data_IF_476319452667
#
_entry.id   IF_476319452667
#
_cell.length_a   1.000
_cell.length_b   1.000
_cell.length_c   1.000
_cell.angle_alpha   90.00
_cell.angle_beta   90.00
_cell.angle_gamma   90.00
#
_symmetry.space_group_name_H-M   'P 1'
#
loop_
_entity.id
_entity.type
_entity.pdbx_description
1 polymer ?
#
# COMPACT_ATOMS: atom_id res chain seq x y z
N UNK A 1 14.49 1.28 -14.33
CA UNK A 1 14.11 1.93 -13.07
C UNK A 1 13.13 0.53 -12.87
N UNK A 2 13.50 0.12 -11.61
CA UNK A 2 12.67 -1.15 -10.84
C UNK A 2 11.22 -0.53 -10.67
N UNK A 3 10.73 -1.70 -11.11
CA UNK A 3 9.18 -1.65 -10.27
C UNK A 3 8.58 -2.85 -10.38
N UNK A 4 7.24 -3.20 -9.06
CA UNK A 4 6.95 -4.08 -8.90
C UNK A 4 5.55 -4.12 -8.71
N UNK A 5 4.89 -5.59 -9.21
CA UNK A 5 3.43 -5.64 -8.90
C UNK A 5 3.03 -5.90 -7.65
N UNK A 6 1.72 -5.07 -7.71
CA UNK A 6 0.95 -5.43 -6.45
C UNK A 6 -0.45 -5.74 -6.89
N UNK A 7 -0.69 -6.45 -6.18
CA UNK A 7 -2.43 -7.87 -6.64
C UNK A 7 -2.80 -7.04 -5.05
N UNK A 8 -4.29 -6.99 -5.62
CA UNK A 8 -4.93 -6.36 -4.48
C UNK A 8 -6.38 -7.41 -4.29
N UNK A 9 -6.14 -7.94 -3.42
CA UNK A 9 -6.95 -9.01 -2.70
C UNK A 9 -8.49 -8.38 -2.37
N UNK A 10 -9.43 -8.76 -1.70
CA UNK A 10 -9.87 -10.28 -3.09
C UNK A 10 -10.43 -9.92 -4.09
N UNK A 11 -10.21 -8.95 -4.69
CA UNK A 11 -10.98 -8.28 -5.86
C UNK A 11 -10.24 -8.94 -7.28
N UNK A 12 -8.98 -9.18 -7.14
CA UNK A 12 -7.59 -10.03 -8.14
C UNK A 12 -7.16 -8.67 -9.12
N UNK A 13 -7.15 -7.73 -8.18
CA UNK A 13 -6.83 -6.22 -9.53
C UNK A 13 -5.19 -6.02 -9.14
N UNK A 14 -4.70 -6.00 -10.25
CA UNK A 14 -3.16 -5.74 -10.36
C UNK A 14 -2.93 -4.48 -10.81
N UNK A 15 -1.71 -3.76 -10.42
CA UNK A 15 -1.32 -2.45 -10.70
C UNK A 15 0.23 -2.64 -10.47
N UNK A 16 0.85 -1.57 -11.34
CA UNK A 16 2.89 -1.27 -11.29
C UNK A 16 2.50 -0.64 -10.35
N UNK A 17 3.42 -0.54 -9.25
CA UNK A 17 4.44 0.29 -8.61
C UNK A 17 5.60 0.70 -9.04
N UNK A 18 6.25 1.74 -9.23
CA UNK A 18 7.45 2.43 -9.43
C UNK A 18 8.26 1.98 -8.02
N UNK A 19 9.51 2.10 -8.45
CA UNK A 19 10.62 2.05 -7.04
C UNK A 19 10.96 3.76 -6.85
N UNK A 20 9.83 3.73 -5.18
CA UNK A 20 10.06 5.44 -4.95
C UNK A 20 8.15 6.28 -4.81
N UNK A 21 7.73 4.98 -5.74
CA UNK A 21 6.12 5.52 -5.82
C UNK A 21 5.82 5.00 -4.71
N UNK A 22 4.82 5.74 -3.70
CA UNK A 22 3.72 5.39 -2.75
C UNK A 22 2.50 4.11 -3.19
N UNK A 23 2.38 2.99 -2.62
CA UNK A 23 1.56 2.46 -3.03
C UNK A 23 0.05 3.12 -3.14
N UNK A 24 0.08 3.84 -2.08
CA UNK A 24 -1.47 4.96 -2.67
C UNK A 24 -1.74 5.35 -3.97
N UNK A 25 -0.30 6.29 -4.13
CA UNK A 25 -0.06 7.12 -5.44
C UNK A 25 -0.35 6.02 -6.71
N UNK A 26 0.71 4.61 -6.84
CA UNK A 26 0.21 3.43 -7.69
C UNK A 26 -0.85 3.15 -8.05
N UNK A 27 -1.69 2.62 -6.70
CA UNK A 27 -3.10 2.49 -7.27
C UNK A 27 -3.98 3.66 -7.59
N UNK A 28 -3.43 4.91 -7.58
CA UNK A 28 -4.30 6.06 -7.76
C UNK A 28 -3.58 6.24 -9.55
N UNK A 29 -2.98 6.10 -9.91
CA UNK A 29 -2.26 6.18 -11.24
C UNK A 29 -3.21 4.71 -12.34
N UNK A 30 -2.91 3.51 -11.80
CA UNK A 30 -4.07 2.66 -12.41
C UNK A 30 -5.60 2.81 -12.10
N UNK A 31 -6.30 3.76 -11.79
CA UNK A 31 -7.43 3.96 -11.20
C UNK A 31 -8.15 3.23 -10.19
N UNK A 32 -7.35 2.84 -9.29
CA UNK A 32 -8.00 2.17 -8.24
C UNK A 32 -7.76 2.90 -6.71
N UNK A 33 -9.06 3.53 -6.66
CA UNK A 33 -8.91 4.05 -4.92
C UNK A 33 -8.35 3.11 -4.03
N UNK A 34 -7.87 3.42 -3.11
CA UNK A 34 -8.22 3.04 -1.88
C UNK A 34 -8.04 3.89 -0.91
N UNK A 35 -8.86 3.70 0.31
CA UNK A 35 -9.24 4.72 1.57
C UNK A 35 -8.43 4.90 1.72
N UNK A 36 -7.94 6.48 1.80
CA UNK A 36 -6.80 7.66 2.30
C UNK A 36 -7.65 8.97 3.26
N UNK A 37 -7.08 9.49 4.12
CA UNK A 37 -7.12 10.76 4.31
C UNK A 37 -6.25 11.64 4.71
N UNK A 38 -5.08 11.69 5.86
CA UNK A 38 -3.82 12.46 5.92
C UNK A 38 -3.27 12.16 4.64
N UNK A 39 -2.66 11.25 4.43
CA UNK A 39 -1.34 10.85 3.30
C UNK A 39 -0.06 10.99 3.98
N UNK A 40 -0.34 11.05 5.13
CA UNK A 40 1.19 11.28 5.75
C UNK A 40 1.32 10.10 7.07
N UNK A 41 0.80 9.13 6.54
CA UNK A 41 0.96 7.98 7.74
C UNK A 41 0.20 8.13 9.19
N UNK A 42 -0.47 8.92 9.22
CA UNK A 42 -0.94 9.01 10.98
C UNK A 42 -2.30 9.06 11.06
N UNK A 43 -3.16 9.04 10.44
CA UNK A 43 -4.67 8.92 10.55
C UNK A 43 -5.11 7.29 10.50
N UNK A 44 -4.44 6.40 10.33
CA UNK A 44 -4.82 5.08 9.63
C UNK A 44 -5.69 4.85 8.98
N UNK A 45 -6.33 5.79 8.02
CA UNK A 45 -7.28 5.66 7.08
C UNK A 45 -7.57 4.47 6.14
N UNK A 46 -5.91 4.24 5.64
CA UNK A 46 -5.33 3.79 4.68
C UNK A 46 -4.75 2.22 5.14
N UNK A 47 -4.94 1.96 6.42
CA UNK A 47 -3.94 0.64 6.94
C UNK A 47 -5.27 -0.29 6.19
N UNK A 48 -4.19 -1.48 5.79
CA UNK A 48 -4.38 -2.47 5.38
C UNK A 48 -3.04 -3.68 5.28
N UNK A 49 -3.77 -5.25 4.93
CA UNK A 49 -3.04 -6.42 5.80
C UNK A 49 -1.96 -6.42 4.37
N UNK A 50 -1.15 -6.84 4.27
CA UNK A 50 -0.49 -7.27 3.26
C UNK A 50 0.41 -8.36 3.57
N UNK A 51 -0.36 -9.29 3.03
CA UNK A 51 0.06 -10.82 3.71
C UNK A 51 1.49 -11.90 3.12
N UNK A 52 1.83 -11.06 1.95
CA UNK A 52 3.06 -11.38 1.41
C UNK A 52 3.53 -9.96 0.71
N UNK A 53 5.00 -9.98 0.47
CA UNK A 53 5.84 -9.16 0.18
C UNK A 53 6.73 -8.21 1.39
N UNK A 54 7.54 -6.93 0.47
CA UNK A 54 8.45 -5.99 1.47
C UNK A 54 8.44 -4.65 1.05
N UNK A 55 8.07 -3.90 1.72
CA UNK A 55 7.97 -2.52 1.92
C UNK A 55 8.67 -1.55 2.86
N UNK A 56 9.47 -0.16 2.13
CA UNK A 56 9.72 0.24 2.85
C UNK A 56 8.96 1.62 3.08
N UNK A 57 9.31 2.47 4.21
CA UNK A 57 8.23 3.86 4.56
C UNK A 57 9.42 4.92 4.35
N UNK A 58 8.43 6.08 4.01
CA UNK A 58 8.88 7.49 3.28
C UNK A 58 8.92 8.23 4.93
N UNK A 59 8.52 7.35 5.70
CA UNK A 59 8.25 8.13 7.11
C UNK A 59 8.91 7.59 8.03
N UNK A 60 9.77 8.19 9.06
CA UNK A 60 10.84 7.00 10.20
C UNK A 60 9.23 7.03 11.50
N UNK A 61 8.16 7.45 11.39
CA UNK A 61 7.50 6.92 12.13
C UNK A 61 5.97 6.90 11.59
N UNK A 62 6.22 5.52 10.99
CA UNK A 62 4.11 5.19 10.37
C UNK A 62 3.61 5.27 11.58
N UNK A 63 2.28 5.55 11.81
CA UNK A 63 1.03 4.80 12.85
C UNK A 63 0.63 3.92 13.03
N UNK A 64 1.71 2.86 12.58
CA UNK A 64 1.26 1.26 12.74
C UNK A 64 2.35 1.22 13.68
N UNK A 65 1.78 0.11 14.94
CA UNK A 65 2.25 -0.39 15.43
C UNK A 65 3.66 -1.61 15.54
N UNK A 66 4.48 -1.88 15.93
CA UNK A 66 5.56 -2.77 15.67
C UNK A 66 4.27 -4.16 15.48
N UNK A 67 3.60 -4.39 16.86
CA UNK A 67 2.77 -5.78 16.23
C UNK A 67 2.03 -5.76 15.34
N UNK A 68 1.14 -4.89 14.73
CA UNK A 68 0.51 -4.75 13.62
C UNK A 68 1.55 -4.80 12.41
N UNK A 69 2.33 -4.29 12.46
CA UNK A 69 3.36 -4.32 11.10
C UNK A 69 4.04 -5.97 11.20
N UNK A 70 4.55 -6.87 12.02
CA UNK A 70 4.48 -7.77 12.74
C UNK A 70 3.31 -8.82 11.73
N UNK A 71 2.06 -8.45 12.31
CA UNK A 71 1.29 -9.46 11.68
C UNK A 71 0.44 -8.67 10.27
N UNK A 72 1.14 -7.52 9.56
CA UNK A 72 1.74 -7.88 8.02
C UNK A 72 0.68 -6.35 7.65
N UNK A 73 0.61 -5.51 8.86
CA UNK A 73 -0.10 -4.60 8.37
C UNK A 73 0.45 -3.24 8.08
N UNK A 74 0.04 -2.81 6.79
CA UNK A 74 0.68 -1.49 6.75
C UNK A 74 0.03 -0.16 6.20
N UNK A 75 0.67 1.09 5.87
CA UNK A 75 -0.24 2.24 5.18
C UNK A 75 0.29 2.26 3.95
N UNK A 76 -0.51 2.01 3.25
CA UNK A 76 -0.07 2.11 1.68
C UNK A 76 0.04 4.09 1.46
N UNK A 77 -0.19 4.31 1.92
CA UNK A 77 0.21 6.06 1.88
C UNK A 77 1.81 6.58 1.59
N UNK A 78 2.27 6.04 2.43
CA UNK A 78 3.80 6.59 3.05
C UNK A 78 4.64 4.62 2.74
N UNK A 79 4.07 3.71 2.29
CA UNK A 79 4.77 2.61 2.36
C UNK A 79 5.04 2.78 0.45
N UNK A 80 5.79 2.22 0.11
CA UNK A 80 7.23 1.87 -1.10
C UNK A 80 6.98 0.65 -1.53
N UNK A 81 6.68 -0.21 -2.24
CA UNK A 81 7.58 -1.82 -2.57
C UNK A 81 8.62 -1.77 -2.72
N UNK A 82 9.31 -2.68 -2.29
CA UNK A 82 10.69 -3.28 -2.44
C UNK A 82 10.63 -4.85 -2.99
N UNK A 83 9.71 -5.68 -3.24
CA UNK A 83 9.06 -6.54 -3.76
C UNK A 83 7.79 -6.61 -4.28
N UNK A 84 7.57 -7.81 -5.26
CA UNK A 84 6.04 -7.83 -5.36
C UNK A 84 5.28 -8.00 -4.05
N UNK A 85 4.25 -7.72 -4.08
CA UNK A 85 2.95 -7.34 -2.92
C UNK A 85 1.61 -8.31 -2.97
N UNK A 86 1.39 -8.59 -1.88
CA UNK A 86 -0.26 -8.72 -1.95
C UNK A 86 -0.54 -8.24 -1.12
N UNK A 87 -1.90 -7.00 -1.68
CA UNK A 87 -2.36 -6.44 -0.57
C UNK A 87 -3.85 -6.88 0.27
N UNK A 88 -4.53 -6.85 0.93
CA UNK A 88 -6.05 -7.25 1.49
C UNK A 88 -6.29 -6.01 1.66
N UNK A 89 -6.63 -5.37 0.98
CA UNK A 89 -7.41 -3.95 1.37
C UNK A 89 -8.81 -3.34 0.47
N UNK A 90 -9.69 -2.59 0.91
CA UNK A 90 -10.89 -2.08 0.44
C UNK A 90 -10.63 -1.48 -0.43
N UNK A 91 -10.72 -1.27 -1.52
CA UNK A 91 -10.69 -0.84 -2.66
C UNK A 91 -11.84 -0.74 -4.27
N UNK A 92 -12.18 0.65 -4.78
CA UNK A 92 -13.11 1.35 -5.42
C UNK A 92 -12.37 1.43 -6.64
N UNK A 93 -12.64 0.73 -7.72
CA UNK A 93 -11.89 1.17 -8.78
C UNK A 93 -12.92 2.00 -9.78
N UNK A 94 -12.66 3.41 -10.40
CA UNK A 94 -13.05 3.84 -10.94
C UNK A 94 -13.41 3.55 -12.46
N UNK A 95 -14.59 3.68 -13.22
CA UNK A 95 -14.69 3.04 -14.64
C UNK A 95 -14.46 4.59 -15.33
#
# INVERSE_FOLDING_TARGET
MRSYTITLMPQGWQFTAEAGTTLLAAAELAGIRLLSSCRNGTCRTCLCHMPTGQVRYTVDWPGVSPDERLDGYILPCVAVAEADIILQARAVRRA
#
